data_IF_375393661592
#
_entry.id   IF_375393661592
#
_cell.length_a   1.000
_cell.length_b   1.000
_cell.length_c   1.000
_cell.angle_alpha   90.00
_cell.angle_beta   90.00
_cell.angle_gamma   90.00
#
_symmetry.space_group_name_H-M   'P 1'
#
loop_
_entity.id
_entity.type
_entity.pdbx_description
1 polymer ?
#
# COMPACT_ATOMS: atom_id res chain seq x y z
N UNK A 1 15.90 -15.59 17.44
CA UNK A 1 15.90 -14.81 16.32
C UNK A 1 16.50 -13.65 16.56
N UNK A 2 16.89 -13.44 15.88
CA UNK A 2 18.07 -12.08 15.25
C UNK A 2 16.89 -11.00 14.55
N UNK A 3 16.42 -9.62 15.36
CA UNK A 3 16.27 -8.78 14.76
C UNK A 3 16.95 -8.20 13.99
N UNK A 4 16.67 -8.06 12.77
CA UNK A 4 17.58 -7.04 11.75
C UNK A 4 16.96 -5.80 11.82
N UNK A 5 18.47 -4.96 11.53
CA UNK A 5 18.36 -3.47 12.01
C UNK A 5 17.64 -3.14 10.15
N UNK A 6 16.94 -1.61 10.16
CA UNK A 6 16.50 -1.44 9.10
C UNK A 6 17.54 -0.90 8.85
N UNK A 7 17.50 -1.16 7.07
CA UNK A 7 18.34 -1.13 5.84
C UNK A 7 18.83 0.20 5.84
N UNK A 8 19.98 0.48 5.74
CA UNK A 8 20.67 2.03 4.93
C UNK A 8 20.58 2.02 3.70
N UNK A 9 21.36 2.88 3.13
CA UNK A 9 21.60 2.92 1.81
C UNK A 9 22.88 2.57 0.90
N UNK A 10 23.50 1.99 2.22
CA UNK A 10 24.73 1.00 1.61
C UNK A 10 24.41 -0.32 1.76
N UNK A 11 23.52 -0.42 2.54
CA UNK A 11 23.00 -2.21 2.45
C UNK A 11 21.88 -2.04 0.59
N UNK A 12 21.03 -1.26 0.70
CA UNK A 12 20.28 -1.07 -0.65
C UNK A 12 20.70 -0.81 -1.37
N UNK A 13 22.41 -0.58 -2.18
CA UNK A 13 23.57 -0.05 -2.88
C UNK A 13 23.94 -2.25 -2.78
N UNK A 14 24.12 -2.57 -1.80
CA UNK A 14 24.65 -3.70 -1.55
C UNK A 14 23.64 -4.66 -1.92
N UNK A 15 22.78 -4.95 -1.75
CA UNK A 15 21.28 -5.76 -2.70
C UNK A 15 21.44 -5.12 -4.22
N UNK A 16 21.15 -4.29 -4.54
CA UNK A 16 21.30 -4.02 -6.28
C UNK A 16 22.86 -4.42 -6.84
N UNK A 17 23.77 -4.23 -6.06
CA UNK A 17 24.92 -4.88 -6.60
C UNK A 17 25.09 -6.21 -7.38
N UNK A 18 24.31 -6.81 -6.03
CA UNK A 18 23.99 -8.47 -6.24
C UNK A 18 23.32 -8.58 -7.67
N UNK A 19 22.11 -8.08 -7.97
CA UNK A 19 21.88 -8.15 -8.88
C UNK A 19 21.92 -7.56 -10.64
N UNK A 20 22.89 -6.66 -10.05
CA UNK A 20 23.71 -6.06 -11.04
C UNK A 20 24.69 -7.19 -11.99
N UNK A 21 25.37 -7.86 -10.83
CA UNK A 21 26.68 -8.68 -10.72
C UNK A 21 27.77 -7.55 -11.02
N UNK A 22 27.43 -6.05 -10.09
CA UNK A 22 28.44 -5.41 -10.27
C UNK A 22 28.95 -4.91 -8.27
N UNK A 23 30.11 -3.73 -8.57
CA UNK A 23 30.17 -3.46 -7.40
C UNK A 23 29.22 -2.49 -6.82
N UNK A 24 28.77 -2.23 -5.24
CA UNK A 24 28.03 -1.32 -4.86
C UNK A 24 28.33 0.15 -5.41
N UNK A 25 29.60 0.69 -5.40
CA UNK A 25 29.79 1.61 -5.87
C UNK A 25 29.97 1.97 -7.69
N UNK A 26 29.77 1.11 -8.62
CA UNK A 26 28.85 0.82 -9.64
C UNK A 26 27.66 1.14 -10.27
N UNK A 27 26.87 0.78 -8.83
CA UNK A 27 24.90 0.65 -9.09
C UNK A 27 25.11 2.11 -9.21
N UNK A 28 23.67 2.49 -10.61
CA UNK A 28 23.12 3.33 -10.34
C UNK A 28 22.11 4.04 -9.56
N UNK A 29 22.31 5.13 -8.97
CA UNK A 29 21.25 6.03 -8.35
C UNK A 29 19.54 5.87 -8.75
N UNK A 30 19.64 5.93 -10.13
CA UNK A 30 18.63 5.69 -10.47
C UNK A 30 18.27 4.24 -10.72
N UNK A 31 17.18 4.24 -10.27
CA UNK A 31 16.25 2.76 -10.32
C UNK A 31 15.35 2.87 -11.38
N UNK A 32 15.40 1.43 -12.37
CA UNK A 32 14.26 0.95 -13.24
C UNK A 32 13.47 0.19 -12.37
N UNK A 33 12.69 -0.37 -13.10
CA UNK A 33 11.17 -1.13 -12.40
C UNK A 33 11.80 -2.64 -12.07
N UNK A 34 12.17 -3.32 -13.25
CA UNK A 34 12.46 -4.53 -12.96
C UNK A 34 14.00 -4.69 -11.63
N UNK A 35 14.76 -3.51 -11.50
CA UNK A 35 15.66 -3.50 -10.53
C UNK A 35 14.89 -2.91 -8.76
N UNK A 36 13.44 -2.34 -8.74
CA UNK A 36 13.18 -1.75 -8.34
C UNK A 36 12.39 -3.64 -7.69
N UNK A 37 11.61 -3.68 -8.31
CA UNK A 37 10.93 -5.31 -8.46
C UNK A 37 11.88 -6.56 -7.94
N UNK A 38 13.24 -6.59 -8.37
CA UNK A 38 13.91 -7.57 -7.54
C UNK A 38 14.31 -7.18 -6.21
N UNK A 39 14.61 -5.72 -6.07
CA UNK A 39 15.34 -5.52 -5.03
C UNK A 39 13.54 -5.56 -3.46
N UNK A 40 12.48 -5.33 -4.21
CA UNK A 40 11.81 -5.51 -2.91
C UNK A 40 11.26 -7.55 -2.84
N UNK A 41 11.67 -7.91 -3.72
CA UNK A 41 11.53 -9.43 -3.53
C UNK A 41 12.70 -9.61 -2.98
N UNK A 42 14.07 -9.05 -3.05
CA UNK A 42 15.47 -9.62 -2.29
C UNK A 42 14.99 -9.34 -0.40
N UNK A 43 14.61 -8.05 -0.93
CA UNK A 43 14.02 -7.39 0.51
C UNK A 43 12.99 -8.26 1.36
N UNK A 44 12.29 -9.01 0.75
CA UNK A 44 10.80 -9.59 1.55
C UNK A 44 11.79 -11.38 2.02
N UNK A 45 12.32 -11.36 1.45
CA UNK A 45 13.19 -12.87 1.58
C UNK A 45 14.00 -12.72 2.53
N UNK A 46 14.87 -11.66 2.41
CA UNK A 46 15.96 -11.44 3.63
C UNK A 46 15.34 -11.00 5.23
N UNK A 47 14.43 -10.36 4.96
CA UNK A 47 13.51 -9.79 6.24
C UNK A 47 12.56 -10.36 6.44
N UNK A 48 11.75 -11.55 5.99
CA UNK A 48 10.93 -11.90 6.00
C UNK A 48 9.53 -11.29 6.22
N UNK A 49 9.31 -9.80 5.44
CA UNK A 49 8.57 -9.31 5.83
C UNK A 49 7.83 -9.11 4.11
N UNK A 50 6.54 -9.05 3.95
CA UNK A 50 5.54 -8.56 2.89
C UNK A 50 5.43 -7.25 2.59
N UNK A 51 6.13 -6.19 1.64
CA UNK A 51 5.62 -5.46 1.19
C UNK A 51 5.05 -4.69 0.56
N UNK A 52 3.68 -4.15 1.67
CA UNK A 52 2.54 -3.48 0.94
C UNK A 52 2.93 -2.79 0.57
N UNK A 53 3.00 -2.20 -0.88
CA UNK A 53 2.95 -1.23 -1.77
C UNK A 53 1.82 -0.94 -2.76
N UNK A 54 1.45 0.45 -2.89
CA UNK A 54 -0.33 0.50 -3.71
C UNK A 54 0.79 0.58 -5.13
N UNK A 55 0.39 0.29 -6.02
CA UNK A 55 0.90 0.47 -7.87
C UNK A 55 1.46 2.16 -7.31
N UNK A 56 0.79 3.30 -7.38
CA UNK A 56 1.13 4.36 -7.52
C UNK A 56 2.34 4.81 -6.43
N UNK A 57 2.56 4.00 -4.79
CA UNK A 57 3.37 4.08 -3.94
C UNK A 57 4.50 3.31 -5.11
N UNK A 58 4.56 2.67 -6.19
CA UNK A 58 5.48 2.23 -6.23
C UNK A 58 6.05 2.72 -7.79
N UNK A 59 5.14 3.41 -8.25
CA UNK A 59 6.02 4.41 -9.49
C UNK A 59 6.42 5.37 -9.07
N UNK A 60 6.43 6.14 -7.44
CA UNK A 60 7.06 7.05 -7.15
C UNK A 60 8.57 6.71 -6.67
N UNK A 61 9.07 5.86 -6.57
CA UNK A 61 10.21 5.51 -6.34
C UNK A 61 10.87 5.01 -7.41
N UNK A 62 11.81 6.12 -7.76
CA UNK A 62 13.01 5.99 -8.86
C UNK A 62 14.38 6.20 -8.74
N UNK A 63 14.98 6.68 -7.39
CA UNK A 63 15.82 6.62 -6.30
C UNK A 63 16.58 5.23 -5.36
N UNK A 64 17.66 5.15 -5.06
CA UNK A 64 18.02 4.16 -4.19
C UNK A 64 17.48 4.99 -2.70
N UNK A 65 17.75 6.34 -2.83
CA UNK A 65 17.62 7.22 -1.35
C UNK A 65 16.02 6.64 -1.17
N UNK A 66 14.99 7.03 -2.12
CA UNK A 66 13.21 6.80 -2.53
C UNK A 66 13.13 4.85 -1.64
N UNK A 67 14.35 4.11 -2.31
CA UNK A 67 13.61 2.93 -1.93
C UNK A 67 13.80 2.41 -0.47
N UNK A 68 15.15 3.21 -0.21
CA UNK A 68 15.76 3.23 1.69
C UNK A 68 14.80 3.37 2.34
N UNK A 69 14.06 4.71 2.42
CA UNK A 69 12.84 4.99 2.74
C UNK A 69 11.96 4.23 3.09
N UNK A 70 11.18 3.87 2.07
CA UNK A 70 10.39 2.98 1.83
C UNK A 70 10.58 1.75 2.62
N UNK A 71 11.75 0.73 2.35
CA UNK A 71 12.18 -0.31 2.87
C UNK A 71 12.41 0.22 4.53
N UNK A 72 12.55 0.94 4.54
CA UNK A 72 13.35 1.09 6.08
C UNK A 72 11.94 1.54 7.14
N UNK A 73 11.08 2.12 6.75
CA UNK A 73 9.72 2.27 7.13
C UNK A 73 8.61 0.94 7.52
N UNK A 74 9.20 0.18 6.39
CA UNK A 74 8.41 -1.26 6.52
C UNK A 74 8.86 -1.98 8.00
N UNK A 75 10.65 -1.90 7.71
CA UNK A 75 10.95 -2.61 8.72
C UNK A 75 10.88 -2.30 10.20
N UNK A 76 10.90 -0.94 10.34
CA UNK A 76 10.49 0.00 11.57
C UNK A 76 8.60 -0.31 11.77
N UNK A 77 7.76 -0.45 11.33
CA UNK A 77 6.61 -0.81 11.26
C UNK A 77 6.34 -2.40 11.82
N UNK A 78 6.81 -3.33 11.21
CA UNK A 78 7.19 -4.38 11.62
C UNK A 78 7.83 -5.29 12.81
N UNK A 79 8.10 -4.22 13.73
CA UNK A 79 8.77 -4.18 15.52
C UNK A 79 7.75 -4.68 16.06
N UNK A 80 7.76 -5.14 17.60
CA UNK A 80 7.15 -6.01 18.08
C UNK A 80 5.55 -5.54 18.81
N UNK A 81 5.20 -4.50 18.33
CA UNK A 81 4.08 -4.04 17.64
C UNK A 81 3.05 -3.92 16.72
N UNK A 82 3.46 -5.23 15.89
CA UNK A 82 2.55 -5.77 14.39
C UNK A 82 1.76 -6.11 14.83
N UNK A 83 0.56 -6.06 15.30
CA UNK A 83 -1.04 -7.37 15.57
C UNK A 83 -1.81 -5.86 15.02
N UNK A 84 -1.81 -5.92 14.11
CA UNK A 84 -3.12 -5.09 13.71
C UNK A 84 -2.59 -4.50 11.83
N UNK A 85 -3.93 -4.72 10.71
CA UNK A 85 -5.04 -5.00 11.49
C UNK A 85 -4.94 -6.36 10.31
N UNK A 86 -5.49 -8.01 10.88
CA UNK A 86 -6.22 -8.60 10.44
C UNK A 86 -7.01 -7.90 8.82
N UNK A 87 -7.26 -8.00 8.02
CA UNK A 87 -8.33 -7.48 6.97
C UNK A 87 -9.15 -8.92 7.61
N UNK A 88 -10.07 -8.01 8.37
CA UNK A 88 -11.37 -8.73 8.46
C UNK A 88 -12.00 -8.79 7.24
N UNK A 89 -12.05 -9.50 6.59
CA UNK A 89 -13.28 -9.95 6.02
C UNK A 89 -14.49 -9.96 6.86
N UNK A 90 -15.36 -8.84 6.57
CA UNK A 90 -16.52 -8.18 7.22
C UNK A 90 -17.87 -9.60 6.38
N UNK A 91 -17.39 -11.14 6.27
CA UNK A 91 -18.68 -11.60 6.50
C UNK A 91 -19.63 -11.87 7.40
N UNK A 92 -20.63 -10.88 7.39
CA UNK A 92 -21.67 -11.35 8.12
C UNK A 92 -22.51 -10.05 8.88
N UNK A 93 -23.27 -9.64 8.34
CA UNK A 93 -24.64 -9.92 8.82
C UNK A 93 -25.84 -9.88 8.61
N UNK A 94 -26.85 -10.89 8.46
CA UNK A 94 -28.07 -10.77 7.80
C UNK A 94 -28.78 -10.36 8.92
N UNK A 95 -29.85 -9.25 8.34
CA UNK A 95 -31.02 -8.52 9.10
C UNK A 95 -32.31 -8.42 8.49
N UNK A 96 -32.80 -9.92 8.20
CA UNK A 96 -34.12 -10.06 7.88
C UNK A 96 -35.24 -9.28 8.97
N UNK A 97 -35.39 -8.07 9.18
CA UNK A 97 -36.14 -6.69 9.71
C UNK A 97 -37.42 -7.17 9.25
N UNK A 98 -38.54 -7.85 9.25
CA UNK A 98 -40.13 -7.52 8.98
C UNK A 98 -40.60 -6.90 9.93
N UNK A 99 -41.96 -6.35 9.43
CA UNK A 99 -42.32 -5.51 10.35
C UNK A 99 -42.81 -3.82 10.03
N UNK A 100 -43.81 -3.03 9.49
CA UNK A 100 -45.02 -2.32 9.88
C UNK A 100 -45.03 -0.94 9.78
N UNK A 101 -45.67 -0.11 8.62
CA UNK A 101 -46.73 0.66 8.83
C UNK A 101 -46.70 2.08 9.44
N UNK A 102 -46.01 2.90 8.34
CA UNK A 102 -46.97 4.23 8.60
C UNK A 102 -46.45 5.43 8.80
N UNK A 103 -47.11 6.52 9.35
CA UNK A 103 -47.95 6.84 7.81
C UNK A 103 -47.43 8.14 7.43
N UNK A 104 -47.97 8.64 6.36
CA UNK A 104 -48.07 10.36 5.96
C UNK A 104 -46.63 11.44 5.65
N UNK A 105 -46.90 11.50 4.08
CA UNK A 105 -46.50 12.84 3.76
C UNK A 105 -46.78 12.98 2.40
N UNK A 106 -47.56 14.33 2.37
CA UNK A 106 -48.25 15.33 1.66
C UNK A 106 -47.09 15.88 0.64
N UNK A 107 -47.47 15.40 -0.82
CA UNK A 107 -47.16 16.28 -1.95
C UNK A 107 -47.66 15.52 -3.50
N UNK A 108 -48.18 16.16 -4.04
CA UNK A 108 -47.75 17.59 -4.82
C UNK A 108 -49.27 17.29 -5.90
N UNK A 109 -49.67 18.53 -6.40
CA UNK A 109 -50.13 19.07 -7.66
C UNK A 109 -50.42 20.57 -7.93
N UNK A 110 -49.73 20.71 -8.66
CA UNK A 110 -49.09 22.58 -9.08
C UNK A 110 -50.73 22.92 -10.02
N UNK A 111 -51.64 23.95 -9.91
CA UNK A 111 -52.24 24.34 -10.93
C UNK A 111 -51.43 25.45 -11.83
N UNK A 112 -51.59 25.23 -12.87
CA UNK A 112 -51.34 25.84 -14.20
C UNK A 112 -50.90 27.44 -14.43
N UNK A 113 -49.64 27.54 -14.72
CA UNK A 113 -49.18 28.89 -15.15
C UNK A 113 -49.13 28.78 -16.63
N UNK A 114 -49.43 29.66 -17.04
CA UNK A 114 -49.29 30.18 -18.47
C UNK A 114 -48.28 31.08 -18.80
N UNK A 115 -47.87 29.98 -20.65
CA UNK A 115 -47.36 30.91 -21.78
C UNK A 115 -46.76 30.40 -22.62
N UNK A 116 -47.48 30.32 -23.75
CA UNK A 116 -47.12 30.01 -25.29
C UNK A 116 -46.89 31.65 -25.75
N UNK A 117 -45.80 31.71 -26.84
CA UNK A 117 -45.65 32.66 -27.71
C UNK A 117 -46.45 32.34 -29.04
#
# INVERSE_FOLDING_TARGET
MTRLAPPDRTDVLAMLATFAERSPGAVQDTLGSLELTWLIAEFEQRFDIELELSDERFETIRTVDDATEVLRAAVLAAGPAGSGPAHSEAAGRKASGSGATGPGATAEAPPAGAARP
#
